data_IF_794428202835
#
_entry.id   IF_794428202835
#
_cell.length_a   1.000
_cell.length_b   1.000
_cell.length_c   1.000
_cell.angle_alpha   90.00
_cell.angle_beta   90.00
_cell.angle_gamma   90.00
#
_symmetry.space_group_name_H-M   'P 1'
#
loop_
_entity.id
_entity.type
_entity.pdbx_description
1 polymer ?
#
# COMPACT_ATOMS: atom_id res chain seq x y z
N UNK A 1 -9.03 -0.06 25.27
CA UNK A 1 -8.18 -1.25 24.38
C UNK A 1 -7.10 -0.77 24.21
N UNK A 2 -5.77 -1.83 23.92
CA UNK A 2 -4.64 -1.42 24.16
C UNK A 2 -4.33 -1.45 22.66
N UNK A 3 -3.73 -0.30 21.80
CA UNK A 3 -3.76 -0.09 20.33
C UNK A 3 -2.11 -0.18 20.23
N UNK A 4 -1.91 -1.22 19.34
CA UNK A 4 -0.30 -1.43 19.03
C UNK A 4 -0.35 -1.54 17.38
N UNK A 5 0.72 -0.70 17.40
CA UNK A 5 1.44 -0.84 16.09
C UNK A 5 2.25 -2.44 15.96
N UNK A 6 2.01 -2.77 14.58
CA UNK A 6 2.61 -4.65 14.34
C UNK A 6 3.64 -4.56 13.53
N UNK A 7 4.64 -4.91 13.46
CA UNK A 7 5.31 -5.00 12.27
C UNK A 7 5.81 -6.58 12.02
N UNK A 8 6.41 -7.10 11.18
CA UNK A 8 7.09 -8.16 10.56
C UNK A 8 7.83 -8.74 11.95
N UNK A 9 7.42 -10.18 12.14
CA UNK A 9 8.42 -10.98 13.33
C UNK A 9 9.23 -11.89 12.40
N UNK A 10 10.73 -11.64 12.87
CA UNK A 10 12.08 -12.73 11.43
C UNK A 10 12.96 -11.27 12.25
N UNK A 11 14.21 -12.56 12.00
CA UNK A 11 15.80 -11.50 11.76
C UNK A 11 16.14 -10.81 11.01
N UNK A 12 15.26 -9.33 11.76
CA UNK A 12 15.87 -8.81 10.35
C UNK A 12 16.93 -8.12 9.55
N UNK A 13 18.41 -8.87 10.07
CA UNK A 13 19.71 -8.65 9.90
C UNK A 13 19.79 -9.28 8.41
N UNK A 14 19.42 -10.26 8.29
CA UNK A 14 18.77 -10.77 6.74
C UNK A 14 18.43 -9.81 5.50
N UNK A 15 17.31 -9.12 6.23
CA UNK A 15 16.33 -8.51 5.73
C UNK A 15 17.08 -6.95 5.18
N UNK A 16 17.61 -6.23 6.00
CA UNK A 16 18.53 -5.05 5.67
C UNK A 16 19.23 -5.30 4.01
N UNK A 17 19.94 -6.75 4.14
CA UNK A 17 20.43 -6.53 2.49
C UNK A 17 19.55 -6.67 1.50
N UNK A 18 18.60 -6.73 1.45
CA UNK A 18 17.20 -6.55 0.38
C UNK A 18 16.64 -5.34 0.95
N UNK A 19 16.83 -4.37 0.54
CA UNK A 19 16.47 -2.79 0.50
C UNK A 19 14.96 -2.94 0.13
N UNK A 20 14.14 -2.45 0.86
CA UNK A 20 12.26 -1.95 0.32
C UNK A 20 11.63 -2.95 0.24
N UNK A 21 11.71 -3.85 0.83
CA UNK A 21 10.15 -4.88 0.82
C UNK A 21 9.26 -4.73 1.20
N UNK A 22 8.22 -4.71 0.61
CA UNK A 22 6.44 -4.81 1.03
C UNK A 22 5.90 -5.69 2.25
N UNK A 23 5.58 -6.13 3.47
CA UNK A 23 5.26 -6.84 3.65
C UNK A 23 3.80 -6.52 4.08
N UNK A 24 2.75 -7.27 3.52
CA UNK A 24 1.97 -7.25 3.91
C UNK A 24 1.08 -7.80 5.48
N UNK A 25 0.54 -6.89 5.74
CA UNK A 25 -0.31 -7.63 7.22
C UNK A 25 -1.78 -7.60 7.43
N UNK A 26 -1.96 -8.68 7.77
CA UNK A 26 -3.59 -9.10 7.33
C UNK A 26 -4.41 -9.61 9.04
N UNK A 27 -5.65 -9.34 8.67
CA UNK A 27 -6.90 -9.94 10.14
C UNK A 27 -7.76 -10.24 9.46
N UNK A 28 -8.47 -11.48 9.73
CA UNK A 28 -9.94 -11.66 9.72
C UNK A 28 -10.53 -11.24 10.84
N UNK A 29 -11.80 -11.29 10.48
CA UNK A 29 -12.74 -10.79 11.83
C UNK A 29 -14.05 -10.72 11.69
N UNK A 30 -15.14 -11.05 12.26
CA UNK A 30 -16.44 -11.24 12.37
C UNK A 30 -17.08 -10.48 12.89
N UNK A 31 -17.65 -9.94 12.05
CA UNK A 31 -19.02 -8.64 12.70
C UNK A 31 -20.18 -9.16 13.26
N UNK A 32 -20.68 -9.72 14.56
CA UNK A 32 -21.42 -10.77 14.90
C UNK A 32 -22.64 -10.38 14.75
N UNK A 33 -23.63 -8.79 14.10
CA UNK A 33 -24.71 -8.57 13.88
C UNK A 33 -24.66 -7.65 12.64
N UNK A 34 -25.96 -6.97 12.05
CA UNK A 34 -26.03 -6.19 10.81
C UNK A 34 -25.73 -4.43 11.31
N UNK A 35 -24.04 -3.81 10.46
CA UNK A 35 -23.52 -2.74 10.86
C UNK A 35 -24.32 -1.39 10.19
N UNK A 36 -24.69 -0.86 10.93
CA UNK A 36 -25.48 0.16 10.82
C UNK A 36 -23.51 1.29 10.37
N UNK A 37 -22.95 1.77 10.93
CA UNK A 37 -22.06 2.21 10.32
C UNK A 37 -20.08 1.59 10.74
N UNK A 38 -19.36 1.91 10.31
CA UNK A 38 -18.27 1.00 10.87
C UNK A 38 -17.40 2.54 10.03
N UNK A 39 -16.07 2.68 11.02
CA UNK A 39 -14.68 3.51 10.73
C UNK A 39 -13.99 3.11 11.06
N UNK A 40 -12.78 3.08 9.85
CA UNK A 40 -11.46 2.50 10.30
C UNK A 40 -10.28 3.62 10.52
N UNK A 41 -9.51 3.55 11.74
CA UNK A 41 -8.30 4.92 12.08
C UNK A 41 -7.21 4.47 12.15
N UNK A 42 -6.36 4.62 10.45
CA UNK A 42 -5.12 3.58 10.54
C UNK A 42 -4.03 4.72 9.85
N UNK A 43 -2.49 3.81 10.39
CA UNK A 43 -1.51 4.70 10.20
C UNK A 43 0.02 3.54 10.22
N UNK A 44 1.06 4.51 9.26
CA UNK A 44 1.81 3.24 9.29
C UNK A 44 3.02 3.90 9.75
N UNK A 45 4.24 3.04 10.18
CA UNK A 45 5.81 3.54 9.64
C UNK A 45 5.98 2.97 8.22
N UNK A 46 6.23 3.94 7.38
CA UNK A 46 6.21 3.66 6.11
C UNK A 46 4.85 3.89 5.41
N UNK A 47 4.68 3.87 3.66
CA UNK A 47 3.66 4.29 3.11
C UNK A 47 3.02 3.02 3.21
N UNK A 48 1.42 3.36 3.36
CA UNK A 48 0.37 2.08 2.63
C UNK A 48 -0.76 2.33 2.18
N UNK A 49 -0.94 0.97 1.56
CA UNK A 49 -2.11 0.68 0.80
C UNK A 49 -3.29 -0.05 1.78
N UNK A 50 -4.59 0.33 1.89
CA UNK A 50 -5.66 -0.74 3.38
C UNK A 50 -6.50 -1.11 2.48
N UNK A 51 -6.64 -2.10 2.83
CA UNK A 51 -8.13 -3.15 1.76
C UNK A 51 -8.90 -3.80 2.76
N UNK A 52 -9.91 -3.89 2.48
CA UNK A 52 -11.63 -4.22 3.57
C UNK A 52 -11.81 -5.08 2.39
N UNK A 53 -12.25 -6.34 2.51
CA UNK A 53 -13.12 -7.53 1.71
C UNK A 53 -12.58 -7.42 0.19
N UNK A 54 -11.35 -6.93 0.08
CA UNK A 54 -10.66 -7.21 -1.38
C UNK A 54 -10.61 -5.77 -1.62
N UNK A 55 -11.38 -4.59 -1.59
CA UNK A 55 -11.22 -3.75 -2.45
C UNK A 55 -10.63 -2.33 -1.55
N UNK A 56 -9.44 -2.37 -2.23
CA UNK A 56 -8.47 -0.90 -1.68
C UNK A 56 -9.95 0.20 -0.99
N UNK A 57 -9.34 0.71 0.07
CA UNK A 57 -10.07 1.46 0.85
C UNK A 57 -9.53 3.40 0.38
N UNK A 58 -10.62 3.81 0.63
CA UNK A 58 -10.44 5.22 -0.01
C UNK A 58 -11.91 6.14 0.25
N UNK A 59 -11.65 7.50 -0.23
CA UNK A 59 -12.81 8.53 0.02
C UNK A 59 -14.02 8.21 -0.80
N UNK A 60 -15.44 8.47 -0.85
CA UNK A 60 -16.60 8.01 -1.29
C UNK A 60 -16.66 9.59 -1.67
N UNK A 61 -16.45 10.17 -2.75
CA UNK A 61 -17.09 11.62 -3.28
C UNK A 61 -18.72 11.88 -3.59
N UNK A 62 -19.04 13.34 -3.35
CA UNK A 62 -20.27 13.29 -3.68
C UNK A 62 -20.83 12.61 -5.12
N UNK A 63 -19.97 12.53 -5.99
CA UNK A 63 -20.11 12.05 -7.05
C UNK A 63 -20.56 10.60 -7.27
N UNK A 64 -20.20 9.84 -6.26
CA UNK A 64 -20.35 8.62 -6.13
C UNK A 64 -18.75 7.38 -6.63
N UNK A 65 -18.20 8.63 -7.15
CA UNK A 65 -16.54 7.86 -7.43
C UNK A 65 -15.61 7.52 -6.01
N UNK A 66 -14.72 6.90 -6.09
CA UNK A 66 -13.52 6.55 -4.69
C UNK A 66 -12.41 7.46 -5.37
N UNK A 67 -11.86 7.84 -4.56
CA UNK A 67 -10.70 8.79 -4.45
C UNK A 67 -9.39 8.13 -3.61
N UNK A 68 -8.56 8.13 -3.48
CA UNK A 68 -7.25 7.14 -2.84
C UNK A 68 -6.48 8.17 -2.42
N UNK A 69 -6.28 7.97 -1.08
CA UNK A 69 -5.36 8.94 -0.58
C UNK A 69 -3.74 8.42 -1.08
N UNK A 70 -3.00 8.75 -1.86
CA UNK A 70 -1.59 8.35 -2.10
C UNK A 70 -0.71 8.95 -0.93
N UNK A 71 0.47 8.05 -0.76
CA UNK A 71 1.61 8.58 0.19
C UNK A 71 1.00 8.49 1.75
N UNK A 72 -0.14 8.02 2.05
CA UNK A 72 -0.37 8.08 3.24
C UNK A 72 0.44 7.12 3.82
N UNK A 73 0.61 7.60 5.54
CA UNK A 73 0.24 8.50 6.39
C UNK A 73 0.72 9.83 6.08
N UNK A 74 1.00 10.07 4.74
CA UNK A 74 2.45 11.47 4.52
C UNK A 74 3.52 11.62 5.63
N UNK A 75 4.51 12.54 5.29
CA UNK A 75 5.76 13.00 6.10
C UNK A 75 5.34 13.45 7.57
N UNK A 76 6.14 12.99 8.32
CA UNK A 76 6.15 13.67 9.67
C UNK A 76 7.72 13.45 10.56
N UNK A 77 7.77 14.17 11.22
CA UNK A 77 8.71 13.91 12.44
C UNK A 77 8.59 12.55 12.97
N UNK A 78 9.10 11.67 12.37
CA UNK A 78 8.42 9.91 13.41
C UNK A 78 9.14 9.96 14.76
N UNK A 79 10.28 11.04 15.00
CA UNK A 79 10.57 10.97 16.34
C UNK A 79 9.91 11.26 17.34
N UNK A 80 8.59 12.18 16.57
CA UNK A 80 7.63 13.01 17.79
C UNK A 80 6.17 12.63 17.49
N UNK A 81 6.03 12.42 15.73
CA UNK A 81 4.51 12.33 16.14
C UNK A 81 4.19 11.26 14.45
N UNK A 82 3.10 10.34 14.47
CA UNK A 82 3.01 9.99 12.79
C UNK A 82 1.66 10.41 12.79
N UNK A 83 0.69 10.76 11.36
CA UNK A 83 -0.27 11.53 11.22
C UNK A 83 -1.17 10.31 11.18
N UNK A 84 -2.64 9.90 10.75
CA UNK A 84 -3.76 9.20 11.27
C UNK A 84 -4.70 9.26 9.85
N UNK A 85 -5.42 8.29 9.05
CA UNK A 85 -6.18 8.71 8.49
C UNK A 85 -7.44 8.53 8.95
N UNK A 86 -9.12 8.68 8.56
CA UNK A 86 -9.85 8.01 8.99
C UNK A 86 -10.88 7.93 7.53
N UNK A 87 -11.43 6.33 7.51
CA UNK A 87 -12.04 5.87 6.30
C UNK A 87 -13.44 5.90 7.47
N UNK A 88 -14.79 6.19 6.16
CA UNK A 88 -15.92 5.27 6.14
C UNK A 88 -15.82 4.64 5.50
N UNK A 89 -15.81 2.98 5.56
CA UNK A 89 -16.08 1.84 5.30
C UNK A 89 -17.23 0.99 5.63
N UNK A 90 -17.98 1.60 6.10
CA UNK A 90 -19.67 1.33 6.37
C UNK A 90 -19.96 -0.12 5.58
N UNK A 91 -20.04 0.56 4.36
CA UNK A 91 -20.14 -0.09 2.51
C UNK A 91 -19.24 -1.22 2.20
N UNK A 92 -17.80 -1.16 2.65
CA UNK A 92 -17.12 -2.15 2.59
C UNK A 92 -17.35 -3.42 3.56
N UNK A 93 -18.24 -3.66 4.42
CA UNK A 93 -17.91 -4.63 5.59
C UNK A 93 -19.34 -5.32 5.44
N UNK A 94 -19.72 -6.74 6.06
CA UNK A 94 -21.25 -7.02 5.80
C UNK A 94 -21.10 -8.00 7.24
N UNK A 95 -22.21 -8.32 7.60
CA UNK A 95 -22.28 -9.09 8.75
C UNK A 95 -21.44 -10.37 8.09
N UNK A 96 -21.12 -11.33 9.20
CA UNK A 96 -20.02 -12.13 9.02
C UNK A 96 -18.63 -12.37 8.68
N UNK A 97 -18.08 -13.08 7.91
CA UNK A 97 -16.69 -13.08 8.07
C UNK A 97 -16.45 -11.90 6.86
N UNK A 98 -15.33 -11.12 7.77
CA UNK A 98 -14.58 -10.07 6.98
C UNK A 98 -12.75 -10.04 6.94
N UNK A 99 -12.33 -9.51 6.12
CA UNK A 99 -10.62 -8.93 6.00
C UNK A 99 -10.64 -8.06 6.11
N UNK A 100 -9.43 -7.34 6.98
CA UNK A 100 -8.60 -6.10 6.62
C UNK A 100 -7.47 -6.85 6.65
N UNK A 101 -6.59 -5.96 5.50
CA UNK A 101 -5.37 -5.94 5.28
C UNK A 101 -4.83 -5.04 4.40
N UNK A 102 -3.30 -4.18 4.60
CA UNK A 102 -2.41 -3.56 4.53
C UNK A 102 -1.15 -3.90 3.93
N UNK A 103 -0.99 -2.99 2.96
CA UNK A 103 0.84 -3.68 2.54
C UNK A 103 1.03 -2.38 2.34
N UNK A 104 2.76 -2.11 3.17
CA UNK A 104 3.71 -0.91 3.72
C UNK A 104 4.38 -1.40 3.01
N UNK A 105 5.19 0.09 2.40
CA UNK A 105 6.25 0.24 2.10
C UNK A 105 7.65 0.87 2.42
N UNK A 106 8.08 1.21 2.38
CA UNK A 106 9.43 2.12 3.25
C UNK A 106 9.28 3.52 3.58
N UNK A 107 8.36 4.25 2.65
CA UNK A 107 7.70 5.85 2.71
C UNK A 107 9.23 6.45 3.17
N UNK A 108 8.93 7.14 4.14
CA UNK A 108 9.91 8.41 4.68
C UNK A 108 10.89 7.65 6.05
N UNK A 109 9.77 6.00 6.33
CA UNK A 109 10.33 5.81 7.82
C UNK A 109 11.70 5.09 7.44
N UNK A 110 11.77 4.20 6.30
CA UNK A 110 12.82 3.64 6.19
C UNK A 110 13.29 3.50 5.01
N UNK A 111 13.75 4.82 4.16
CA UNK A 111 13.98 4.63 2.70
C UNK A 111 15.34 5.64 2.80
N UNK A 112 15.83 5.61 1.80
CA UNK A 112 17.19 6.37 1.61
C UNK A 112 17.36 8.11 1.41
N UNK A 113 15.57 8.51 1.22
CA UNK A 113 15.13 9.65 0.70
C UNK A 113 15.38 10.44 2.21
N UNK A 114 15.03 9.80 3.06
CA UNK A 114 15.62 10.87 4.89
C UNK A 114 16.96 10.20 5.17
N UNK A 115 17.53 9.55 3.89
CA UNK A 115 19.36 9.38 4.48
C UNK A 115 19.44 8.54 5.75
N UNK A 116 18.29 7.76 6.45
CA UNK A 116 18.05 6.86 7.49
C UNK A 116 18.30 7.75 8.68
N UNK A 117 17.59 9.31 8.79
CA UNK A 117 17.11 9.43 9.97
C UNK A 117 16.37 8.95 11.27
N UNK A 118 15.14 7.92 10.69
CA UNK A 118 14.86 7.66 11.91
C UNK A 118 15.43 6.19 11.86
N UNK A 119 16.26 5.80 11.19
CA UNK A 119 17.33 4.24 11.60
C UNK A 119 16.35 3.67 10.52
N UNK A 120 17.29 2.08 10.49
CA UNK A 120 16.98 0.95 9.49
C UNK A 120 16.06 0.14 10.37
N UNK A 121 14.70 0.35 10.76
CA UNK A 121 14.11 0.09 11.24
C UNK A 121 12.72 -0.53 10.32
N UNK A 122 12.44 -2.03 11.03
CA UNK A 122 11.21 -2.25 10.34
C UNK A 122 10.17 -1.48 10.57
N UNK A 123 8.82 -1.08 8.98
CA UNK A 123 7.71 -0.83 8.82
C UNK A 123 6.96 -1.49 9.43
N UNK A 124 6.10 -0.30 9.90
CA UNK A 124 4.94 -1.23 10.98
C UNK A 124 3.38 -0.45 10.35
N UNK A 125 2.30 -0.82 10.99
CA UNK A 125 0.96 -0.68 10.82
C UNK A 125 0.13 -0.69 11.90
N UNK A 126 -0.61 0.18 12.21
CA UNK A 126 -1.66 0.21 13.15
C UNK A 126 -3.02 0.84 12.62
N UNK A 127 -4.10 0.01 12.79
CA UNK A 127 -5.15 0.37 12.83
C UNK A 127 -6.13 -0.13 13.30
N UNK A 128 -7.78 0.70 13.71
CA UNK A 128 -8.60 0.60 14.79
C UNK A 128 -9.95 0.81 13.85
N UNK A 129 -10.56 -0.12 13.68
CA UNK A 129 -12.26 -0.19 13.30
C UNK A 129 -13.09 -0.47 14.61
N UNK A 130 -14.46 0.68 14.00
CA UNK A 130 -14.95 0.88 15.41
C UNK A 130 -15.92 0.22 14.39
N UNK A 131 -17.06 -0.87 15.10
CA UNK A 131 -18.33 -1.03 14.35
C UNK A 131 -19.31 -0.88 15.06
N UNK A 132 -20.07 0.45 14.59
CA UNK A 132 -21.45 0.55 15.45
C UNK A 132 -22.70 -0.94 14.67
N UNK A 133 -23.31 -1.45 15.15
CA UNK A 133 -24.21 -2.32 14.92
C UNK A 133 -25.96 -1.68 15.09
N UNK A 134 -26.87 -2.20 14.13
CA UNK A 134 -28.41 -1.26 14.21
C UNK A 134 -28.87 -1.57 15.42
N UNK A 135 -28.43 -2.34 16.76
CA UNK A 135 -28.95 -2.03 17.71
C UNK A 135 -28.39 -1.86 19.20
N UNK A 136 -27.56 -0.63 18.44
CA UNK A 136 -27.54 0.03 19.38
C UNK A 136 -25.48 0.14 19.83
N UNK A 137 -25.44 -1.70 20.05
CA UNK A 137 -23.96 -2.14 20.36
C UNK A 137 -23.06 -1.67 19.38
N UNK A 138 -21.39 -1.58 20.06
CA UNK A 138 -20.75 -1.41 19.23
C UNK A 138 -19.50 -2.70 19.50
N UNK A 139 -18.44 -2.41 18.41
CA UNK A 139 -17.16 -3.42 18.64
C UNK A 139 -15.94 -2.72 17.89
N UNK A 140 -14.78 -3.02 18.94
CA UNK A 140 -13.79 -2.58 18.13
C UNK A 140 -12.65 -3.68 17.82
N UNK A 141 -12.06 -3.39 16.79
CA UNK A 141 -11.31 -4.41 16.33
C UNK A 141 -10.18 -3.42 16.09
N UNK A 142 -8.66 -3.88 16.79
CA UNK A 142 -7.40 -3.13 16.51
C UNK A 142 -6.40 -4.42 15.67
N UNK A 143 -5.26 -3.78 15.44
CA UNK A 143 -3.93 -4.07 15.38
C UNK A 143 -3.76 -4.95 16.51
N UNK A 144 -3.22 -6.36 16.98
CA UNK A 144 -2.87 -7.03 17.95
C UNK A 144 -2.04 -8.33 17.61
N UNK A 145 -1.48 -9.22 18.53
CA UNK A 145 -0.55 -10.28 17.76
C UNK A 145 -1.27 -11.45 16.93
N UNK A 146 -2.90 -11.16 17.03
CA UNK A 146 -3.25 -11.82 16.18
C UNK A 146 -3.31 -11.32 14.78
N UNK A 147 -2.85 -10.51 14.52
CA UNK A 147 -2.72 -10.92 12.87
C UNK A 147 -1.17 -10.81 12.25
N UNK A 148 -1.71 -11.43 10.86
CA UNK A 148 -0.38 -12.66 10.03
C UNK A 148 0.20 -11.43 9.20
N UNK A 149 1.48 -11.75 8.88
CA UNK A 149 2.40 -10.90 7.76
C UNK A 149 2.93 -11.69 6.77
N UNK A 150 3.25 -11.43 5.68
CA UNK A 150 3.90 -12.12 4.81
C UNK A 150 4.80 -11.08 3.50
N UNK A 151 5.95 -11.61 3.19
CA UNK A 151 6.83 -10.76 2.43
C UNK A 151 6.54 -11.35 0.84
N UNK A 152 5.69 -12.42 0.94
CA UNK A 152 5.34 -12.85 -0.22
C UNK A 152 4.43 -12.35 -1.28
N UNK A 153 4.33 -11.13 -1.06
CA UNK A 153 3.44 -10.08 -2.27
C UNK A 153 3.96 -9.83 -3.71
N UNK A 154 3.27 -9.56 -4.28
CA UNK A 154 3.07 -8.72 -5.89
C UNK A 154 4.85 -7.87 -6.00
N UNK A 155 4.16 -6.98 -5.00
CA UNK A 155 5.12 -5.83 -4.81
C UNK A 155 6.21 -6.55 -3.97
N UNK A 156 7.70 -6.83 -4.75
CA UNK A 156 8.80 -7.22 -4.26
C UNK A 156 9.82 -6.25 -3.76
N UNK A 157 9.77 -4.91 -4.20
CA UNK A 157 10.20 -3.69 -3.87
C UNK A 157 9.53 -3.04 -4.21
N UNK A 158 9.35 -1.87 -3.05
CA UNK A 158 8.77 -0.39 -2.92
C UNK A 158 9.14 0.69 -2.19
N UNK A 159 9.71 1.47 -2.84
CA UNK A 159 10.47 2.63 -2.34
C UNK A 159 10.23 4.32 -3.20
N UNK A 160 10.02 5.28 -2.62
CA UNK A 160 9.94 6.31 -2.71
C UNK A 160 10.76 7.04 -3.75
N UNK A 161 11.76 6.82 -3.44
CA UNK A 161 13.49 7.21 -4.11
C UNK A 161 13.75 5.99 -5.30
N UNK A 162 14.04 4.52 -5.02
CA UNK A 162 14.19 3.98 -5.72
C UNK A 162 13.16 2.78 -6.92
N UNK A 163 11.75 3.25 -6.45
CA UNK A 163 10.68 3.14 -7.44
C UNK A 163 10.04 1.43 -6.82
N UNK A 164 9.16 1.16 -7.65
CA UNK A 164 9.06 -0.34 -7.90
C UNK A 164 9.10 -1.83 -8.38
N UNK A 165 9.59 -2.92 -7.65
CA UNK A 165 9.89 -3.97 -8.67
C UNK A 165 8.25 -4.75 -8.46
N UNK A 166 7.51 -5.22 -9.20
CA UNK A 166 6.60 -5.93 -9.26
C UNK A 166 6.53 -7.09 -10.36
N UNK A 167 5.68 -8.38 -9.15
CA UNK A 167 5.51 -9.61 -10.47
C UNK A 167 3.99 -9.51 -10.24
N UNK A 168 3.47 -9.40 -11.26
CA UNK A 168 1.80 -10.53 -11.47
C UNK A 168 1.76 -11.14 -11.04
N UNK A 169 2.43 -11.99 -11.55
CA UNK A 169 2.51 -13.55 -10.60
C UNK A 169 2.30 -14.03 -9.58
N UNK A 170 2.47 -13.01 -8.61
CA UNK A 170 2.07 -13.55 -7.08
C UNK A 170 1.05 -12.44 -6.48
N UNK A 171 0.04 -11.93 -7.68
CA UNK A 171 -1.30 -11.35 -7.03
C UNK A 171 -2.33 -12.46 -6.73
N UNK A 172 -2.54 -12.16 -5.64
CA UNK A 172 -3.28 -12.91 -5.14
C UNK A 172 -4.69 -12.70 -4.16
N UNK A 173 -5.67 -12.93 -3.85
CA UNK A 173 -6.83 -12.70 -2.95
C UNK A 173 -6.52 -12.85 -1.74
N UNK A 174 -5.43 -12.24 -1.20
CA UNK A 174 -4.95 -12.23 0.55
C UNK A 174 -6.18 -11.24 0.98
N UNK A 175 -6.66 -10.30 0.54
CA UNK A 175 -7.34 -9.33 1.48
C UNK A 175 -9.17 -10.07 1.60
N UNK A 176 -9.11 -10.68 0.82
CA UNK A 176 -10.57 -11.42 1.19
C UNK A 176 -10.47 -12.20 1.68
N UNK A 177 -11.65 -12.09 2.48
CA UNK A 177 -12.36 -13.27 3.19
C UNK A 177 -12.15 -14.73 3.92
N UNK A 178 -11.38 -15.85 4.05
CA UNK A 178 -10.94 -17.44 3.20
C UNK A 178 -9.61 -17.38 3.01
N UNK A 179 -8.70 -16.36 2.51
CA UNK A 179 -7.53 -16.43 2.22
C UNK A 179 -6.68 -17.41 3.01
N UNK A 180 -5.64 -18.34 2.22
CA UNK A 180 -4.93 -19.18 2.84
C UNK A 180 -3.28 -19.26 2.93
N UNK A 181 -3.77 -18.63 4.99
CA UNK A 181 -2.59 -18.29 5.17
C UNK A 181 -1.85 -18.93 6.16
N UNK A 182 -1.70 -20.39 5.75
CA UNK A 182 -0.44 -21.28 5.95
C UNK A 182 0.71 -21.17 6.19
N UNK A 183 1.36 -20.31 5.43
CA UNK A 183 2.49 -20.31 4.95
C UNK A 183 2.86 -18.29 5.61
N UNK A 184 1.70 -17.65 6.17
CA UNK A 184 1.92 -16.46 6.96
C UNK A 184 2.90 -16.38 8.32
N UNK A 185 3.26 -15.27 8.36
CA UNK A 185 4.18 -15.12 10.04
C UNK A 185 3.01 -14.65 11.08
N UNK A 186 3.25 -14.83 12.11
CA UNK A 186 2.81 -13.66 13.20
C UNK A 186 3.21 -12.76 13.16
N UNK A 187 2.88 -11.83 13.72
CA UNK A 187 3.59 -10.54 14.13
C UNK A 187 3.81 -10.22 15.02
N UNK A 188 4.81 -9.45 15.40
CA UNK A 188 5.75 -8.92 16.33
C UNK A 188 5.26 -7.17 16.99
N UNK A 189 5.29 -6.70 18.04
CA UNK A 189 5.09 -5.01 17.88
C UNK A 189 5.99 -4.73 18.04
N UNK A 190 5.90 -3.24 17.10
CA UNK A 190 7.33 -2.31 16.69
C UNK A 190 7.66 -1.86 17.83
N UNK A 191 8.67 -2.24 18.59
CA UNK A 191 8.94 -0.81 19.46
C UNK A 191 10.21 0.26 19.50
N UNK A 192 9.78 0.93 18.08
CA UNK A 192 10.84 1.66 17.67
C UNK A 192 10.16 2.69 17.56
N UNK A 193 8.77 2.85 17.03
CA UNK A 193 8.53 4.50 17.35
C UNK A 193 7.29 4.49 18.27
N UNK A 194 7.67 5.89 19.29
CA UNK A 194 7.77 6.28 20.83
C UNK A 194 6.60 7.70 20.06
N UNK A 195 6.49 8.14 19.38
CA UNK A 195 5.75 9.03 19.10
C UNK A 195 4.06 9.28 19.18
N UNK A 196 3.69 10.32 19.00
CA UNK A 196 2.02 10.41 19.24
C UNK A 196 1.23 10.41 17.86
N UNK A 197 0.50 9.56 17.93
CA UNK A 197 -0.74 9.75 16.68
C UNK A 197 -1.51 11.21 16.70
N UNK A 198 -1.59 11.91 15.79
CA UNK A 198 -2.04 12.91 15.45
C UNK A 198 -3.43 12.67 14.18
N UNK A 199 -4.20 13.39 14.15
CA UNK A 199 -5.10 13.19 12.80
C UNK A 199 -4.26 13.82 12.18
N UNK A 200 -4.63 13.46 10.75
CA UNK A 200 -4.16 13.88 9.08
C UNK A 200 -5.32 15.18 8.70
N UNK A 201 -5.06 16.48 9.05
CA UNK A 201 -5.97 17.49 8.82
C UNK A 201 -5.55 18.25 7.36
N UNK A 202 -4.43 17.79 6.71
CA UNK A 202 -4.45 18.80 5.19
C UNK A 202 -4.83 18.09 4.15
N UNK A 203 -4.68 18.82 3.17
CA UNK A 203 -5.07 18.22 1.72
C UNK A 203 -4.16 16.80 1.65
N UNK A 204 -4.56 15.65 0.77
CA UNK A 204 -4.02 14.53 0.50
C UNK A 204 -3.43 14.75 -0.95
N UNK A 205 -2.71 13.87 -1.01
CA UNK A 205 -1.91 13.39 -2.54
C UNK A 205 -3.20 12.32 -2.96
N UNK A 206 -3.60 13.18 -3.80
CA UNK A 206 -4.01 12.12 -5.18
C UNK A 206 -3.84 12.23 -6.49
N UNK A 207 -4.17 11.60 -6.88
CA UNK A 207 -4.04 11.00 -8.44
C UNK A 207 -4.69 11.98 -9.19
N UNK A 208 -4.66 12.80 -10.12
CA UNK A 208 -4.98 13.68 -10.93
C UNK A 208 -5.76 13.78 -12.12
N UNK A 209 -6.65 12.33 -12.58
CA UNK A 209 -7.32 11.84 -13.67
C UNK A 209 -7.45 12.92 -14.51
N UNK A 210 -7.41 14.49 -14.64
CA UNK A 210 -7.71 15.39 -15.71
C UNK A 210 -5.99 15.59 -16.33
N UNK A 211 -4.78 15.39 -15.48
CA UNK A 211 -3.78 15.40 -16.06
C UNK A 211 -3.36 14.29 -16.96
N UNK A 212 -3.55 13.36 -16.75
CA UNK A 212 -3.48 11.99 -17.59
C UNK A 212 -3.14 11.86 -19.16
N UNK A 213 -1.90 11.70 -19.24
CA UNK A 213 -1.48 11.74 -20.86
C UNK A 213 -1.67 10.30 -21.51
N UNK A 214 -1.64 9.96 -22.82
CA UNK A 214 -1.95 9.26 -23.76
C UNK A 214 -0.18 9.23 -24.32
N UNK A 215 0.54 7.93 -24.23
CA UNK A 215 1.24 8.41 -25.52
C UNK A 215 0.98 9.18 -26.81
N UNK A 216 1.19 9.70 -27.08
CA UNK A 216 1.90 10.36 -28.38
C UNK A 216 2.62 9.02 -29.59
N UNK A 217 3.54 8.93 -29.07
CA UNK A 217 4.09 7.84 -30.11
C UNK A 217 4.99 6.57 -28.86
N UNK A 218 5.19 5.16 -29.55
CA UNK A 218 5.49 4.11 -28.95
C UNK A 218 6.72 3.82 -30.14
N UNK A 219 8.39 3.55 -29.48
CA UNK A 219 8.99 2.92 -30.04
C UNK A 219 9.82 1.72 -29.55
N UNK A 220 9.71 0.66 -30.16
CA UNK A 220 10.38 -0.75 -29.74
C UNK A 220 11.78 -0.49 -30.55
N UNK A 221 12.91 -0.85 -29.20
CA UNK A 221 14.08 -1.21 -29.52
C UNK A 221 14.53 -2.52 -29.35
N UNK A 222 15.53 -3.29 -29.65
CA UNK A 222 16.18 -4.30 -29.56
C UNK A 222 17.75 -4.18 -29.21
N UNK A 223 17.78 -3.79 -28.39
CA UNK A 223 19.34 -3.78 -27.91
C UNK A 223 20.60 -2.66 -29.19
N UNK A 224 21.41 -2.68 -28.54
CA UNK A 224 22.55 -1.83 -29.48
C UNK A 224 23.32 -2.70 -30.32
N UNK A 225 23.57 -2.40 -31.89
CA UNK A 225 24.60 -2.97 -32.37
C UNK A 225 25.18 -1.84 -32.90
N UNK A 226 26.87 -1.80 -32.91
CA UNK A 226 27.66 -1.14 -33.37
C UNK A 226 27.83 0.53 -33.14
N UNK A 227 27.12 0.74 -31.93
CA UNK A 227 27.07 2.30 -31.00
C UNK A 227 25.51 2.82 -31.49
N UNK A 228 25.40 2.11 -32.18
CA UNK A 228 23.66 2.43 -32.52
C UNK A 228 22.37 1.99 -32.22
N UNK A 229 21.46 2.00 -31.96
CA UNK A 229 20.39 1.51 -31.18
C UNK A 229 19.41 1.10 -31.71
N UNK A 230 18.74 -0.01 -32.46
CA UNK A 230 18.37 -1.35 -33.29
C UNK A 230 16.80 -0.33 -33.22
N UNK A 231 16.03 -0.07 -33.81
CA UNK A 231 14.24 0.34 -33.98
C UNK A 231 13.81 -0.79 -34.82
N UNK A 232 12.99 -1.80 -33.85
CA UNK A 232 12.32 -2.34 -34.45
C UNK A 232 11.45 -1.86 -35.33
N UNK A 233 10.35 -0.90 -33.93
CA UNK A 233 9.14 -0.19 -34.73
C UNK A 233 8.92 1.06 -34.28
N UNK A 234 7.69 1.50 -34.86
CA UNK A 234 7.53 2.55 -34.22
C UNK A 234 5.93 2.79 -34.54
N UNK A 235 5.27 3.63 -33.89
CA UNK A 235 3.94 3.32 -34.24
C UNK A 235 3.58 5.12 -33.19
N UNK A 236 2.70 5.50 -33.89
CA UNK A 236 2.36 6.29 -33.80
C UNK A 236 0.49 6.71 -33.16
N UNK A 237 0.30 6.12 -32.65
CA UNK A 237 -0.89 5.78 -32.10
C UNK A 237 -1.12 4.76 -30.89
N UNK A 238 -1.94 5.35 -29.53
CA UNK A 238 -2.04 4.07 -28.44
C UNK A 238 -2.33 2.61 -29.12
N UNK A 239 -1.24 1.83 -28.68
CA UNK A 239 -1.91 0.76 -29.32
C UNK A 239 -1.38 -1.42 -28.16
N UNK A 240 -2.07 -1.63 -28.56
CA UNK A 240 -1.34 -2.65 -27.27
C UNK A 240 -0.12 -3.38 -28.27
N UNK A 241 1.07 -3.38 -27.11
CA UNK A 241 2.25 -3.15 -27.37
C UNK A 241 2.77 -4.95 -27.51
N UNK A 242 3.06 -6.02 -28.10
CA UNK A 242 3.57 -7.40 -27.51
C UNK A 242 5.39 -7.56 -27.37
N UNK A 243 5.89 -7.46 -26.64
CA UNK A 243 7.79 -7.18 -26.95
C UNK A 243 8.11 -8.70 -26.78
N UNK A 244 9.43 -9.13 -27.46
CA UNK A 244 9.54 -10.03 -27.42
C UNK A 244 10.63 -9.96 -26.27
N UNK A 245 11.40 -10.89 -26.06
CA UNK A 245 12.71 -11.00 -25.10
C UNK A 245 14.04 -10.65 -25.48
N UNK A 246 14.33 -8.89 -24.56
CA UNK A 246 15.41 -8.42 -25.10
C UNK A 246 14.58 -7.01 -25.96
N UNK A 247 13.42 -6.64 -26.31
CA UNK A 247 13.02 -5.45 -26.72
C UNK A 247 12.56 -4.82 -25.48
N UNK A 248 12.43 -3.40 -26.09
CA UNK A 248 12.39 -2.26 -25.24
C UNK A 248 10.84 -1.28 -25.56
N UNK A 249 9.98 -1.23 -25.12
CA UNK A 249 9.03 -0.30 -25.34
C UNK A 249 9.41 1.17 -24.80
N UNK A 250 9.45 2.15 -25.55
CA UNK A 250 9.52 3.77 -25.06
C UNK A 250 8.33 4.53 -25.48
N UNK A 251 7.97 4.71 -24.85
CA UNK A 251 6.48 5.87 -24.60
C UNK A 251 6.85 7.73 -24.98
N UNK A 252 6.41 7.83 -25.82
CA UNK A 252 6.54 9.40 -25.96
C UNK A 252 5.18 10.03 -25.54
N UNK A 253 5.48 10.59 -24.22
CA UNK A 253 4.39 11.45 -23.77
C UNK A 253 3.81 12.70 -24.33
N UNK A 254 5.08 13.42 -24.97
CA UNK A 254 4.87 14.99 -24.81
C UNK A 254 5.78 15.56 -24.81
N UNK A 255 5.93 15.15 -23.29
CA UNK A 255 6.55 16.39 -22.48
C UNK A 255 7.41 15.41 -21.05
N UNK A 256 8.08 16.34 -20.67
CA UNK A 256 8.83 15.75 -19.74
C UNK A 256 7.70 16.02 -18.17
N UNK A 257 7.86 15.04 -17.56
CA UNK A 257 6.53 15.04 -16.37
C UNK A 257 7.35 13.94 -15.37
N UNK A 258 7.04 14.07 -14.51
CA UNK A 258 6.68 13.19 -13.41
C UNK A 258 5.36 12.32 -13.17
N UNK A 259 5.18 11.35 -12.95
CA UNK A 259 3.81 10.37 -12.70
C UNK A 259 3.63 8.91 -12.70
N UNK A 260 2.72 8.41 -12.39
CA UNK A 260 2.78 6.61 -12.73
C UNK A 260 1.32 6.60 -13.31
#
# INVERSE_FOLDING_TARGET
CKLNMVSTSGDYRVLQASMSRVPMFRKEFKAKKKIASARIYSSALGVYDLFINGQRVGNKMEDGSIRYDELKPEWTDFSKTAHYQTYDITDLLRKGENAVGARVSSGWWNSDVCHGEYGSHEVGFIAKILLKYTDGTSETVVTDLSWLSSMDGAIRMGDIYHGETYDARKESGWTKPGYNTANWNKTAVNPHFKGELIAFAGPTVQVRPHLSRIPLSTTVYQGEKDGKINVVSVTDKPAPIRLKKGETAVYNLGQNMVGW
#
